data_IF_396826233460
#
_entry.id   IF_396826233460
#
_cell.length_a   1.000
_cell.length_b   1.000
_cell.length_c   1.000
_cell.angle_alpha   90.00
_cell.angle_beta   90.00
_cell.angle_gamma   90.00
#
_symmetry.space_group_name_H-M   'P 1'
#
loop_
_entity.id
_entity.type
_entity.pdbx_description
1 polymer ?
#
# COMPACT_ATOMS: atom_id res chain seq x y z
N UNK A 1 -22.42 4.50 17.34
CA UNK A 1 -23.71 4.04 17.00
C UNK A 1 -24.30 4.62 15.67
N UNK A 2 -24.18 6.32 15.29
CA UNK A 2 -24.86 6.51 14.13
C UNK A 2 -24.80 6.76 13.14
N UNK A 3 -23.72 5.66 12.85
CA UNK A 3 -22.76 5.84 11.19
C UNK A 3 -23.84 4.49 10.39
N UNK A 4 -24.05 3.45 11.40
CA UNK A 4 -24.85 2.37 10.77
C UNK A 4 -26.13 1.95 10.55
N UNK A 5 -26.78 3.15 11.32
CA UNK A 5 -28.20 3.13 11.24
C UNK A 5 -28.99 4.15 10.14
N UNK A 6 -27.81 4.74 9.28
CA UNK A 6 -27.95 5.83 8.43
C UNK A 6 -28.32 5.25 6.73
N UNK A 7 -27.64 3.90 6.80
CA UNK A 7 -27.63 2.81 5.77
C UNK A 7 -28.58 1.56 5.57
N UNK A 8 -29.36 1.81 6.81
CA UNK A 8 -30.40 0.48 6.55
C UNK A 8 -31.80 0.87 6.63
N UNK A 9 -32.16 1.77 5.49
CA UNK A 9 -33.53 1.55 5.62
C UNK A 9 -34.27 -0.05 6.13
N UNK A 10 -34.94 0.40 7.23
CA UNK A 10 -36.16 -1.09 7.56
C UNK A 10 -36.92 -1.19 6.16
N UNK A 11 -37.49 -2.06 5.88
CA UNK A 11 -38.25 -2.35 4.29
C UNK A 11 -39.42 -3.52 5.12
N UNK A 12 -40.30 -3.53 4.28
CA UNK A 12 -41.63 -4.65 4.25
C UNK A 12 -41.20 -5.71 2.57
N UNK A 13 -40.64 -4.70 1.91
CA UNK A 13 -41.29 -5.26 0.13
C UNK A 13 -39.20 -4.94 -0.09
N UNK A 14 -39.18 -5.38 -1.02
CA UNK A 14 -37.86 -4.88 -2.34
C UNK A 14 -38.35 -3.13 -2.91
N UNK A 15 -39.85 -3.07 -3.31
CA UNK A 15 -39.87 -1.66 -3.33
C UNK A 15 -39.75 -0.35 -2.20
N UNK A 16 -39.80 -1.04 -1.34
CA UNK A 16 -39.45 0.32 -0.52
C UNK A 16 -38.03 0.59 0.29
N UNK A 17 -37.19 -0.13 -1.04
CA UNK A 17 -35.56 0.18 -1.29
C UNK A 17 -35.73 1.19 -2.45
N UNK A 18 -34.94 2.12 -2.17
CA UNK A 18 -34.93 3.43 -2.82
C UNK A 18 -33.91 3.17 -4.06
N UNK A 19 -33.46 2.26 -4.26
CA UNK A 19 -31.95 1.42 -4.82
C UNK A 19 -32.67 0.46 -5.66
N UNK A 20 -32.61 0.01 -7.09
CA UNK A 20 -32.70 -1.22 -8.11
C UNK A 20 -32.29 -2.26 -7.32
N UNK A 21 -31.19 -1.99 -6.95
CA UNK A 21 -29.97 -2.95 -6.30
C UNK A 21 -29.92 -3.55 -4.82
N UNK A 22 -30.84 -2.75 -4.05
CA UNK A 22 -30.87 -3.58 -2.95
C UNK A 22 -32.09 -4.16 -2.79
N UNK A 23 -32.26 -5.16 -1.85
CA UNK A 23 -33.17 -5.92 -2.02
C UNK A 23 -33.81 -6.10 -0.50
N UNK A 24 -34.68 -6.40 -0.30
CA UNK A 24 -35.09 -6.77 1.49
C UNK A 24 -35.17 -7.59 1.94
N UNK A 25 -34.13 -8.30 2.66
CA UNK A 25 -33.87 -9.10 3.31
C UNK A 25 -33.95 -9.10 5.43
N UNK A 26 -34.40 -10.63 5.29
CA UNK A 26 -34.18 -10.42 7.03
C UNK A 26 -32.66 -10.43 7.75
N UNK A 27 -32.47 -9.74 7.97
CA UNK A 27 -31.30 -9.88 9.02
C UNK A 27 -31.23 -9.96 10.47
N UNK A 28 -30.66 -11.56 10.73
CA UNK A 28 -30.25 -11.44 12.09
C UNK A 28 -29.54 -10.76 12.86
N UNK A 29 -29.66 -10.77 14.09
CA UNK A 29 -28.70 -9.90 14.82
C UNK A 29 -28.58 -10.10 16.07
N UNK A 30 -28.09 -11.66 16.65
CA UNK A 30 -28.47 -11.95 17.95
C UNK A 30 -30.03 -12.43 18.10
N UNK A 31 -31.05 -11.87 19.32
CA UNK A 31 -32.13 -12.37 19.28
C UNK A 31 -33.21 -11.13 18.62
N UNK A 32 -32.37 -10.48 17.46
CA UNK A 32 -33.63 -9.55 17.17
C UNK A 32 -32.97 -10.01 15.42
N UNK A 33 -34.26 -9.41 14.61
CA UNK A 33 -34.69 -9.54 13.34
C UNK A 33 -35.28 -9.07 12.84
N UNK A 34 -34.92 -8.01 12.03
CA UNK A 34 -35.30 -6.98 11.36
C UNK A 34 -35.26 -7.43 9.65
N UNK A 35 -36.29 -6.64 8.70
CA UNK A 35 -35.82 -6.79 7.19
C UNK A 35 -35.37 -5.08 7.28
N UNK A 36 -34.42 -5.34 6.23
CA UNK A 36 -33.38 -4.07 5.61
C UNK A 36 -33.60 -4.14 4.39
N UNK A 37 -32.89 -3.10 3.46
CA UNK A 37 -32.68 -3.10 2.25
C UNK A 37 -30.86 -3.22 2.41
N UNK A 38 -30.62 -4.62 1.77
CA UNK A 38 -29.28 -5.28 1.61
C UNK A 38 -29.36 -5.66 0.20
N UNK A 39 -27.81 -5.07 -0.33
CA UNK A 39 -27.74 -5.77 -1.58
C UNK A 39 -27.15 -7.21 -1.85
N UNK A 40 -28.32 -7.62 -3.18
CA UNK A 40 -28.08 -8.91 -3.88
C UNK A 40 -26.85 -9.39 -3.35
N UNK A 41 -26.74 -11.07 -3.04
CA UNK A 41 -25.66 -11.82 -3.18
C UNK A 41 -24.92 -12.08 -4.30
N UNK A 42 -23.77 -12.21 -4.41
CA UNK A 42 -22.92 -12.68 -6.29
C UNK A 42 -23.48 -13.88 -6.87
N UNK A 43 -24.10 -14.79 -5.58
CA UNK A 43 -23.57 -16.47 -6.71
C UNK A 43 -25.06 -17.20 -6.78
N UNK A 44 -26.21 -16.52 -6.46
CA UNK A 44 -27.50 -17.33 -6.61
C UNK A 44 -28.10 -16.33 -8.00
N UNK A 45 -27.82 -14.95 -8.01
CA UNK A 45 -28.59 -14.57 -8.98
C UNK A 45 -27.57 -13.52 -9.74
N UNK A 46 -26.87 -14.02 -10.68
CA UNK A 46 -26.04 -13.55 -11.11
C UNK A 46 -26.47 -12.74 -12.66
N UNK A 47 -26.06 -11.30 -12.28
CA UNK A 47 -26.68 -10.93 -13.61
C UNK A 47 -26.08 -9.92 -14.90
N UNK A 48 -26.29 -9.78 -15.79
CA UNK A 48 -24.91 -9.70 -16.87
C UNK A 48 -24.26 -8.09 -16.42
N UNK A 49 -25.09 -7.21 -15.53
CA UNK A 49 -24.39 -6.14 -14.69
C UNK A 49 -23.23 -6.34 -14.24
N UNK A 50 -23.52 -7.71 -13.36
CA UNK A 50 -22.05 -8.13 -12.48
C UNK A 50 -21.53 -8.88 -13.30
N UNK A 51 -21.50 -9.26 -14.41
CA UNK A 51 -20.42 -9.98 -15.37
C UNK A 51 -20.03 -8.72 -16.03
N UNK A 52 -20.43 -7.52 -16.07
CA UNK A 52 -19.70 -6.61 -16.54
C UNK A 52 -18.86 -5.61 -15.63
N UNK A 53 -19.39 -5.47 -14.30
CA UNK A 53 -18.51 -5.41 -13.50
C UNK A 53 -16.88 -6.13 -13.35
N UNK A 54 -17.17 -7.52 -13.48
CA UNK A 54 -16.27 -8.03 -13.32
C UNK A 54 -14.89 -8.42 -14.27
N UNK A 55 -15.83 -8.06 -15.70
CA UNK A 55 -15.36 -7.79 -16.81
C UNK A 55 -14.36 -6.29 -16.69
N UNK A 56 -14.76 -5.16 -16.35
CA UNK A 56 -14.29 -3.96 -16.24
C UNK A 56 -13.15 -3.79 -15.57
N UNK A 57 -13.47 -4.30 -13.91
CA UNK A 57 -12.83 -4.79 -12.83
C UNK A 57 -11.11 -5.69 -13.51
N UNK A 58 -11.14 -6.45 -13.96
CA UNK A 58 -10.64 -7.41 -14.64
C UNK A 58 -10.04 -6.49 -15.42
N UNK A 59 -9.75 -5.69 -16.71
CA UNK A 59 -9.49 -5.00 -17.49
C UNK A 59 -8.38 -4.05 -16.69
N UNK A 60 -9.06 -3.14 -15.60
CA UNK A 60 -9.01 -2.56 -14.60
C UNK A 60 -7.55 -2.57 -14.28
N UNK A 61 -7.52 -4.03 -13.90
CA UNK A 61 -6.20 -4.71 -12.62
C UNK A 61 -5.21 -5.50 -13.75
N UNK A 62 -5.72 -6.03 -15.10
CA UNK A 62 -4.33 -6.11 -16.03
C UNK A 62 -4.09 -4.91 -16.51
N UNK A 63 -4.78 -3.81 -16.84
CA UNK A 63 -3.46 -2.76 -17.17
C UNK A 63 -2.97 -2.02 -15.66
N UNK A 64 -3.69 -2.07 -14.89
CA UNK A 64 -2.83 -1.47 -13.61
C UNK A 64 -1.52 -2.23 -13.30
N UNK A 65 -1.75 -3.68 -12.93
CA UNK A 65 -0.70 -4.56 -12.75
C UNK A 65 0.03 -4.89 -14.21
N UNK A 66 0.22 -4.27 -15.36
CA UNK A 66 1.17 -4.03 -16.47
C UNK A 66 1.90 -2.65 -15.66
N UNK A 67 1.48 -2.45 -15.26
CA UNK A 67 2.04 -1.05 -14.69
C UNK A 67 3.33 -1.16 -13.63
N UNK A 68 2.90 -2.17 -13.16
CA UNK A 68 3.26 -2.52 -11.49
C UNK A 68 2.65 -2.08 -10.56
N UNK A 69 1.09 -1.57 -10.59
CA UNK A 69 0.24 -0.36 -9.68
C UNK A 69 -0.86 -1.83 -9.52
N UNK A 70 -1.92 -1.77 -8.20
CA UNK A 70 -2.17 -2.73 -7.84
C UNK A 70 -3.57 -2.58 -8.30
N UNK A 71 -3.88 -1.69 -8.61
CA UNK A 71 -5.15 -0.96 -9.44
C UNK A 71 -6.30 -0.54 -8.20
N UNK A 72 -6.14 -0.14 -6.98
CA UNK A 72 -6.71 0.39 -5.91
C UNK A 72 -8.16 0.92 -5.88
N UNK A 73 -7.00 2.53 -6.34
CA UNK A 73 -7.88 3.72 -6.45
C UNK A 73 -9.04 4.05 -7.33
N UNK A 74 -9.12 2.53 -8.74
CA UNK A 74 -9.99 2.80 -9.39
C UNK A 74 -10.92 1.58 -9.16
N UNK A 75 -11.08 0.89 -8.40
CA UNK A 75 -12.21 -0.29 -8.18
C UNK A 75 -13.16 0.51 -7.09
N UNK A 76 -12.71 0.65 -6.38
CA UNK A 76 -13.64 1.53 -5.47
C UNK A 76 -14.50 2.28 -6.12
N UNK A 77 -14.70 3.18 -6.56
CA UNK A 77 -16.02 3.97 -7.45
C UNK A 77 -16.53 3.18 -8.82
N UNK A 78 -15.39 2.43 -8.97
CA UNK A 78 -15.73 1.16 -10.24
C UNK A 78 -17.13 0.45 -9.22
N UNK A 79 -16.97 -0.53 -8.31
CA UNK A 79 -18.04 -0.23 -7.72
C UNK A 79 -19.17 0.21 -7.32
N UNK A 80 -19.06 0.91 -7.05
CA UNK A 80 -19.81 1.60 -6.47
C UNK A 80 -21.05 2.29 -7.96
N UNK A 81 -19.89 2.94 -8.96
CA UNK A 81 -21.15 3.46 -9.99
C UNK A 81 -22.21 2.26 -10.56
N UNK A 82 -21.26 1.17 -11.30
CA UNK A 82 -21.87 0.12 -12.00
C UNK A 82 -22.72 -1.31 -11.65
N UNK A 83 -22.18 -1.40 -9.89
CA UNK A 83 -23.11 -2.53 -9.56
C UNK A 83 -23.62 -1.41 -8.11
N UNK A 84 -23.13 -0.35 -7.88
CA UNK A 84 -23.73 0.19 -6.72
C UNK A 84 -23.94 -0.72 -5.44
N UNK A 85 -22.52 -1.27 -5.42
CA UNK A 85 -22.66 -1.84 -4.00
C UNK A 85 -22.24 -0.58 -3.18
N UNK A 86 -23.03 -0.86 -1.63
CA UNK A 86 -22.39 -0.03 -0.62
C UNK A 86 -20.63 0.14 -0.40
N UNK A 87 -20.47 1.47 -0.23
CA UNK A 87 -18.73 2.04 0.02
C UNK A 87 -17.86 0.43 0.71
N UNK A 88 -18.64 0.16 1.71
CA UNK A 88 -18.17 -0.93 2.96
C UNK A 88 -17.77 -2.39 2.51
N UNK A 89 -18.85 -2.61 1.67
CA UNK A 89 -18.53 -3.69 0.71
C UNK A 89 -17.69 -3.52 -0.65
N UNK A 90 -18.09 -2.38 -0.98
CA UNK A 90 -16.65 -2.01 -2.32
C UNK A 90 -15.31 -2.37 -1.82
N UNK A 91 -15.28 -1.54 -0.87
CA UNK A 91 -13.89 -1.74 -0.04
C UNK A 91 -13.81 -2.79 0.45
N UNK A 92 -14.31 -3.48 0.63
CA UNK A 92 -14.03 -4.79 1.03
C UNK A 92 -13.35 -5.98 0.04
N UNK A 93 -14.26 -5.54 -0.86
CA UNK A 93 -14.11 -6.21 -2.21
C UNK A 93 -12.43 -5.85 -3.03
N UNK A 94 -12.51 -4.61 -3.23
CA UNK A 94 -11.35 -3.67 -3.66
C UNK A 94 -10.27 -4.85 -3.35
N UNK A 95 -10.27 -4.93 -1.96
CA UNK A 95 -8.68 -5.16 -1.13
C UNK A 95 -8.74 -6.52 -0.90
N UNK A 96 -9.83 -7.31 -1.40
CA UNK A 96 -9.74 -8.68 -1.85
C UNK A 96 -8.98 -9.22 -3.27
N UNK A 97 -9.17 -8.04 -4.21
CA UNK A 97 -8.66 -7.95 -5.33
C UNK A 97 -7.56 -7.50 -5.41
N UNK A 98 -6.69 -6.56 -4.86
CA UNK A 98 -5.67 -5.82 -4.88
C UNK A 98 -4.72 -7.17 -4.20
N UNK A 99 -5.43 -7.56 -3.38
CA UNK A 99 -4.33 -8.92 -2.67
C UNK A 99 -4.23 -10.32 -3.29
N UNK A 100 -5.51 -10.33 -4.07
CA UNK A 100 -4.90 -11.52 -5.36
C UNK A 100 -3.95 -11.03 -6.44
N UNK A 101 -3.97 -9.44 -6.80
CA UNK A 101 -3.31 -9.07 -7.34
C UNK A 101 -1.81 -9.14 -7.28
N UNK A 102 -1.59 -9.03 -6.25
CA UNK A 102 -0.31 -8.83 -5.36
C UNK A 102 0.31 -10.32 -4.97
N UNK A 103 -0.46 -11.27 -5.33
CA UNK A 103 0.04 -12.72 -4.74
C UNK A 103 0.79 -12.98 -6.36
N UNK A 104 -0.07 -12.38 -7.53
CA UNK A 104 -0.20 -12.85 -8.99
C UNK A 104 1.17 -12.51 -9.78
N UNK A 105 1.06 -10.90 -9.06
CA UNK A 105 2.74 -9.95 -9.18
C UNK A 105 3.48 -10.55 -8.75
N UNK A 106 3.75 -11.36 -7.17
CA UNK A 106 4.91 -11.41 -6.47
C UNK A 106 5.10 -12.84 -7.67
N UNK A 107 3.79 -13.66 -7.91
CA UNK A 107 4.74 -15.07 -8.58
C UNK A 107 5.41 -14.85 -10.02
N UNK A 108 4.67 -13.97 -10.66
CA UNK A 108 5.32 -13.61 -11.67
C UNK A 108 6.99 -12.97 -11.93
N UNK A 109 6.62 -11.52 -10.69
CA UNK A 109 7.79 -11.07 -11.16
C UNK A 109 8.90 -11.44 -10.21
N UNK A 110 8.13 -12.58 -8.97
CA UNK A 110 9.25 -12.89 -8.20
C UNK A 110 10.31 -13.95 -9.10
N UNK A 111 9.68 -14.54 -9.94
CA UNK A 111 10.69 -15.46 -11.19
C UNK A 111 11.73 -14.63 -11.92
N UNK A 112 11.57 -13.50 -12.09
CA UNK A 112 11.86 -12.52 -13.07
C UNK A 112 13.18 -11.80 -12.60
N UNK A 113 14.50 -11.98 -13.07
CA UNK A 113 15.62 -11.31 -12.84
C UNK A 113 15.72 -9.63 -13.90
N UNK A 114 16.89 -9.14 -12.95
CA UNK A 114 16.85 -7.37 -13.63
C UNK A 114 17.21 -6.92 -14.66
N UNK A 115 16.20 -6.55 -15.60
CA UNK A 115 17.01 -6.72 -17.22
C UNK A 115 18.45 -5.93 -17.81
N UNK A 116 18.75 -5.31 -16.34
CA UNK A 116 20.36 -4.75 -16.60
C UNK A 116 21.45 -5.40 -15.82
N UNK A 117 21.16 -6.40 -14.94
CA UNK A 117 21.71 -6.82 -14.15
C UNK A 117 20.99 -8.42 -13.73
N UNK A 118 21.44 -9.33 -14.63
CA UNK A 118 20.63 -10.83 -14.86
C UNK A 118 20.91 -11.93 -13.54
N UNK A 119 21.79 -11.16 -12.45
CA UNK A 119 22.34 -11.81 -11.26
C UNK A 119 21.74 -12.14 -10.53
N UNK A 120 20.59 -10.38 -10.58
CA UNK A 120 20.01 -10.37 -9.07
C UNK A 120 18.31 -10.17 -9.32
N UNK A 121 17.38 -10.33 -8.79
CA UNK A 121 16.06 -10.55 -8.89
C UNK A 121 15.43 -9.27 -8.91
N UNK A 122 14.64 -9.40 -10.03
CA UNK A 122 13.80 -8.08 -10.52
C UNK A 122 13.06 -7.19 -8.86
N UNK A 123 12.63 -7.74 -8.39
CA UNK A 123 12.28 -7.60 -7.25
C UNK A 123 13.20 -6.89 -6.09
N UNK A 124 13.27 -5.88 -5.55
CA UNK A 124 13.71 -5.46 -4.57
C UNK A 124 13.60 -4.92 -3.11
N UNK A 125 13.63 -6.31 -2.86
CA UNK A 125 13.03 -5.91 -1.42
C UNK A 125 13.39 -5.15 -0.36
N UNK A 126 14.41 -4.33 -0.35
CA UNK A 126 14.82 -3.21 1.00
C UNK A 126 14.00 -2.17 0.81
N UNK A 127 13.76 -2.08 -0.78
CA UNK A 127 12.22 -1.00 -1.22
C UNK A 127 11.66 -1.48 -0.12
N UNK A 128 10.77 -2.34 -0.59
CA UNK A 128 9.46 -2.73 -0.01
C UNK A 128 9.43 -3.04 1.73
N UNK A 129 10.97 -3.17 2.45
CA UNK A 129 10.96 -3.29 3.70
C UNK A 129 10.57 -1.88 4.00
N UNK A 130 11.20 -0.87 3.61
CA UNK A 130 11.42 0.65 3.80
C UNK A 130 9.92 1.34 3.34
N UNK A 131 9.39 0.86 2.76
CA UNK A 131 8.09 1.46 2.39
C UNK A 131 6.79 1.03 3.18
N UNK A 132 6.99 -0.57 3.32
CA UNK A 132 6.42 -1.40 4.29
C UNK A 132 5.38 -0.26 5.92
N UNK A 133 6.58 0.09 6.92
CA UNK A 133 6.11 0.64 7.74
C UNK A 133 5.36 1.90 7.91
N UNK A 134 5.86 2.95 7.15
CA UNK A 134 4.99 4.15 7.07
C UNK A 134 4.03 4.18 6.32
N UNK A 135 3.51 3.03 5.29
CA UNK A 135 1.87 2.84 4.53
C UNK A 135 1.66 2.32 5.49
N UNK A 136 1.63 1.21 6.56
CA UNK A 136 0.79 1.07 7.56
C UNK A 136 0.45 2.22 8.80
N UNK A 137 1.52 2.97 9.18
CA UNK A 137 1.54 3.97 9.76
C UNK A 137 0.18 5.02 9.17
N UNK A 138 0.94 5.00 8.23
CA UNK A 138 -0.14 6.46 7.53
C UNK A 138 -1.62 5.86 7.56
N UNK A 139 -2.21 4.66 7.32
CA UNK A 139 -2.82 3.64 7.56
C UNK A 139 -3.59 4.23 8.76
N UNK A 140 -3.24 3.80 9.59
CA UNK A 140 -3.45 4.16 11.12
C UNK A 140 -4.19 5.29 11.67
N UNK A 141 -3.40 6.19 11.29
CA UNK A 141 -3.30 7.69 11.28
C UNK A 141 -4.61 8.06 10.38
N UNK A 142 -4.68 7.55 9.21
CA UNK A 142 -5.91 7.52 7.99
C UNK A 142 -6.77 7.28 8.67
N UNK A 143 -7.52 6.28 9.41
CA UNK A 143 -8.46 5.69 10.29
C UNK A 143 -8.66 6.77 11.39
N UNK A 144 -8.06 7.28 12.13
CA UNK A 144 -7.94 7.99 12.81
C UNK A 144 -9.07 9.57 12.36
N UNK A 145 -8.13 10.09 11.60
CA UNK A 145 -8.28 11.44 11.19
C UNK A 145 -10.07 11.04 10.39
N UNK A 146 -10.43 10.30 9.55
CA UNK A 146 -11.30 9.94 8.79
C UNK A 146 -12.86 9.89 10.00
N UNK A 147 -12.29 9.13 11.13
CA UNK A 147 -13.22 9.31 12.52
C UNK A 147 -13.85 10.58 12.74
N UNK A 148 -12.79 11.49 13.12
CA UNK A 148 -12.75 13.03 13.62
C UNK A 148 -13.17 13.70 12.37
N UNK A 149 -13.14 13.82 11.07
CA UNK A 149 -13.23 14.62 10.13
C UNK A 149 -14.52 14.09 9.98
N UNK A 150 -15.54 15.42 8.94
CA UNK A 150 -16.70 15.52 8.64
C UNK A 150 -16.51 15.07 7.01
N UNK A 151 -17.44 13.76 6.11
CA UNK A 151 -17.23 13.26 5.48
C UNK A 151 -16.80 14.30 3.79
N UNK A 152 -17.55 15.43 3.86
CA UNK A 152 -17.31 16.22 2.96
C UNK A 152 -15.66 16.50 2.59
N UNK A 153 -15.17 16.87 3.94
CA UNK A 153 -14.08 17.30 3.70
C UNK A 153 -12.78 15.81 3.90
N UNK A 154 -13.21 14.69 4.37
CA UNK A 154 -12.14 13.91 3.81
C UNK A 154 -12.57 12.70 2.49
N UNK A 155 -13.37 13.20 1.83
CA UNK A 155 -13.73 12.95 0.18
C UNK A 155 -12.83 14.26 -0.31
N UNK A 156 -12.75 15.81 -0.22
CA UNK A 156 -12.03 16.50 -0.68
C UNK A 156 -10.72 16.80 -0.48
N UNK A 157 -9.97 15.81 0.64
CA UNK A 157 -8.66 15.65 0.75
C UNK A 157 -8.40 14.50 0.16
N UNK A 158 -9.12 13.61 0.14
CA UNK A 158 -8.74 12.00 -0.58
C UNK A 158 -8.61 12.54 -2.57
N UNK A 159 -9.59 13.05 -3.33
CA UNK A 159 -9.49 14.00 -4.18
C UNK A 159 -8.20 14.58 -4.49
N UNK A 160 -8.08 15.72 -3.76
CA UNK A 160 -6.76 16.36 -3.85
C UNK A 160 -5.66 15.28 -3.67
N UNK A 161 -5.51 14.78 -3.11
CA UNK A 161 -4.30 13.90 -2.46
C UNK A 161 -3.92 12.98 -4.00
N UNK A 162 -4.97 12.21 -4.68
CA UNK A 162 -5.45 11.07 -5.94
C UNK A 162 -4.61 12.17 -6.83
N UNK A 163 -5.55 13.80 -7.32
CA UNK A 163 -5.33 14.40 -8.25
C UNK A 163 -3.96 14.73 -8.17
N UNK A 164 -3.45 15.35 -7.16
CA UNK A 164 -1.73 15.49 -6.91
C UNK A 164 -0.72 14.16 -7.66
N UNK A 165 -1.02 13.09 -6.69
CA UNK A 165 -0.52 11.82 -7.60
C UNK A 165 -0.25 11.38 -8.91
N UNK A 166 -1.60 11.47 -9.00
CA UNK A 166 -1.91 11.11 -10.63
C UNK A 166 -0.88 12.63 -11.51
N UNK A 167 -0.64 13.56 -11.42
CA UNK A 167 -0.61 14.86 -11.77
C UNK A 167 1.44 14.24 -11.68
N UNK A 168 1.87 14.23 -10.25
CA UNK A 168 3.03 13.63 -10.13
C UNK A 168 3.35 12.50 -10.96
N UNK A 169 3.10 11.28 -11.40
CA UNK A 169 3.19 10.14 -11.92
C UNK A 169 3.19 10.69 -13.82
N UNK A 170 2.21 11.46 -13.78
CA UNK A 170 2.04 11.67 -15.63
C UNK A 170 3.45 12.47 -15.79
N UNK A 171 3.84 13.61 -15.30
CA UNK A 171 4.71 14.18 -15.19
C UNK A 171 5.67 13.79 -15.40
N UNK A 172 6.11 12.86 -14.74
CA UNK A 172 7.16 11.76 -14.17
C UNK A 172 7.59 11.47 -15.34
N UNK A 173 6.02 10.40 -15.89
CA UNK A 173 6.11 9.50 -16.74
C UNK A 173 6.43 10.14 -18.50
N UNK A 174 6.09 10.94 -18.55
CA UNK A 174 5.94 11.85 -19.73
C UNK A 174 7.40 12.47 -19.68
N UNK A 175 8.43 12.77 -18.98
CA UNK A 175 9.59 12.88 -18.40
C UNK A 175 10.14 11.93 -19.42
N UNK A 176 10.11 10.44 -18.30
CA UNK A 176 11.34 9.56 -18.62
C UNK A 176 10.89 9.07 -20.18
N UNK A 177 9.75 9.39 -20.73
CA UNK A 177 9.01 8.86 -22.27
C UNK A 177 10.20 9.74 -23.09
N UNK A 178 10.58 10.75 -22.50
CA UNK A 178 11.34 11.92 -23.19
C UNK A 178 12.61 11.85 -23.39
N UNK A 179 12.95 11.49 -22.46
CA UNK A 179 14.26 10.83 -22.05
C UNK A 179 15.15 9.62 -22.76
N UNK A 180 13.60 8.80 -23.29
CA UNK A 180 14.15 7.69 -23.54
C UNK A 180 14.43 8.05 -25.34
N UNK A 181 13.39 8.71 -25.53
CA UNK A 181 13.98 9.47 -26.87
C UNK A 181 14.79 10.61 -27.32
N UNK A 182 14.97 11.27 -26.61
CA UNK A 182 16.32 12.03 -26.26
C UNK A 182 17.85 11.07 -26.19
N UNK A 183 17.85 9.56 -26.34
CA UNK A 183 19.15 8.70 -26.65
C UNK A 183 19.62 9.20 -25.30
N UNK A 184 19.59 10.16 -24.03
CA UNK A 184 20.63 9.81 -22.91
C UNK A 184 20.89 8.92 -21.79
N UNK A 185 19.67 7.88 -22.25
CA UNK A 185 20.07 6.93 -21.21
C UNK A 185 20.82 5.78 -21.86
N UNK A 186 21.43 5.90 -23.01
CA UNK A 186 22.41 4.88 -23.76
C UNK A 186 23.80 5.77 -23.14
N UNK A 187 24.08 7.03 -23.53
CA UNK A 187 24.89 7.53 -22.80
C UNK A 187 26.21 7.10 -20.93
N UNK A 188 24.90 6.80 -20.58
CA UNK A 188 25.65 6.28 -19.35
C UNK A 188 25.81 4.97 -19.39
N UNK A 189 26.23 3.78 -20.32
CA UNK A 189 26.35 2.85 -20.06
C UNK A 189 28.31 2.88 -20.67
N UNK A 190 28.84 3.36 -20.05
CA UNK A 190 30.57 3.43 -19.98
C UNK A 190 30.97 2.17 -18.75
N UNK A 191 31.36 0.86 -19.01
CA UNK A 191 31.60 0.05 -18.25
C UNK A 191 32.49 0.96 -17.51
N UNK A 192 32.15 0.88 -16.29
CA UNK A 192 33.45 1.70 -15.05
C UNK A 192 34.83 0.94 -15.15
N UNK A 193 35.75 1.32 -15.73
CA UNK A 193 37.08 1.10 -15.65
C UNK A 193 37.08 0.80 -14.60
N UNK A 194 37.24 1.27 -13.39
CA UNK A 194 37.21 1.22 -12.27
C UNK A 194 37.48 -0.17 -11.23
N UNK A 195 36.55 -1.05 -12.06
CA UNK A 195 36.25 -2.62 -11.18
C UNK A 195 37.75 -3.98 -11.55
N UNK A 196 38.88 -3.12 -12.62
CA UNK A 196 39.95 -3.70 -12.68
C UNK A 196 41.10 -2.60 -11.66
N UNK A 197 40.75 -1.64 -11.07
CA UNK A 197 41.83 -1.24 -10.04
C UNK A 197 41.45 -1.51 -8.67
N UNK A 198 40.68 -2.34 -8.35
CA UNK A 198 40.00 -2.57 -7.05
C UNK A 198 40.92 -3.11 -5.94
N UNK A 199 41.27 -2.75 -5.09
CA UNK A 199 42.42 -3.63 -4.14
C UNK A 199 41.74 -4.85 -3.70
N UNK A 200 42.50 -5.82 -3.57
CA UNK A 200 42.05 -6.57 -2.61
C UNK A 200 40.98 -7.39 -2.03
N UNK A 201 41.21 -6.48 -0.76
CA UNK A 201 39.93 -5.90 0.05
C UNK A 201 38.59 -5.33 -0.41
N UNK A 202 38.90 -4.36 -1.26
CA UNK A 202 37.08 -3.93 -2.09
C UNK A 202 36.77 -5.22 -2.97
N UNK A 203 37.61 -6.15 -3.77
CA UNK A 203 36.93 -7.21 -4.18
C UNK A 203 36.45 -8.62 -3.73
N UNK A 204 36.65 -8.41 -2.27
CA UNK A 204 36.46 -9.00 -1.53
C UNK A 204 35.08 -8.55 -1.13
N UNK A 205 34.63 -7.28 -0.99
CA UNK A 205 33.37 -6.97 -0.14
C UNK A 205 32.44 -6.64 -1.35
N UNK A 206 32.85 -6.14 -2.78
CA UNK A 206 32.15 -6.24 -3.60
C UNK A 206 31.25 -7.77 -3.94
N UNK A 207 32.27 -8.69 -4.10
CA UNK A 207 31.88 -10.39 -3.99
C UNK A 207 30.78 -10.53 -2.98
N UNK A 208 31.07 -10.44 -1.72
CA UNK A 208 29.90 -10.35 -0.50
C UNK A 208 28.74 -9.22 -0.62
N UNK A 209 28.63 -8.31 -1.54
CA UNK A 209 27.35 -7.91 -1.64
C UNK A 209 26.83 -8.19 -2.74
N UNK A 210 27.84 -8.76 -4.23
CA UNK A 210 26.51 -9.46 -5.02
C UNK A 210 26.28 -10.76 -4.83
N UNK A 211 27.06 -11.47 -3.45
CA UNK A 211 26.19 -12.80 -3.19
C UNK A 211 25.04 -12.50 -2.69
N UNK A 212 25.05 -11.52 -1.69
CA UNK A 212 23.69 -10.82 -0.89
C UNK A 212 22.59 -10.69 -1.87
N UNK A 213 23.01 -9.58 -2.79
CA UNK A 213 21.52 -9.61 -4.09
C UNK A 213 21.51 -10.37 -4.72
N UNK A 214 22.36 -11.54 -5.39
CA UNK A 214 21.74 -12.54 -6.19
C UNK A 214 21.16 -13.47 -5.71
N UNK A 215 20.84 -13.42 -4.26
CA UNK A 215 19.37 -14.11 -3.32
C UNK A 215 18.21 -13.53 -3.91
N UNK A 216 17.45 -14.45 -4.61
CA UNK A 216 15.96 -14.55 -5.55
C UNK A 216 15.06 -14.11 -4.05
N UNK A 217 14.87 -14.90 -2.55
CA UNK A 217 14.69 -14.72 -1.83
C UNK A 217 15.50 -14.23 -0.78
N UNK A 218 15.45 -12.86 -0.14
CA UNK A 218 16.71 -12.47 1.27
C UNK A 218 15.35 -12.54 2.29
N UNK A 219 15.03 -14.50 2.55
CA UNK A 219 14.57 -14.38 3.81
C UNK A 219 14.88 -13.85 5.29
N UNK A 220 15.98 -13.22 5.36
CA UNK A 220 16.09 -12.05 6.78
C UNK A 220 14.79 -10.60 6.33
N UNK A 221 14.68 -9.79 5.29
CA UNK A 221 14.14 -8.94 4.72
C UNK A 221 12.12 -9.84 4.69
N UNK A 222 12.05 -10.75 4.35
CA UNK A 222 11.01 -11.11 3.97
C UNK A 222 10.64 -11.39 5.40
N UNK A 223 11.07 -12.01 6.36
CA UNK A 223 10.74 -12.50 7.39
C UNK A 223 10.38 -10.98 8.74
N UNK A 224 11.33 -10.24 8.10
CA UNK A 224 11.29 -8.30 8.83
C UNK A 224 10.06 -8.47 8.46
N UNK A 225 9.48 -8.22 6.82
CA UNK A 225 8.52 -7.66 6.50
C UNK A 225 7.37 -8.42 7.20
N UNK A 226 7.50 -9.49 7.08
CA UNK A 226 6.32 -10.71 7.78
C UNK A 226 5.91 -10.55 9.17
N UNK A 227 6.95 -10.15 9.72
CA UNK A 227 6.90 -9.33 11.30
C UNK A 227 6.06 -8.65 11.32
N UNK A 228 6.61 -7.64 11.12
CA UNK A 228 5.36 -6.14 10.94
C UNK A 228 4.40 -6.23 10.67
N UNK A 229 3.83 -7.53 9.85
CA UNK A 229 2.01 -7.46 9.28
C UNK A 229 1.63 -8.74 10.81
N UNK A 230 2.43 -9.48 11.14
CA UNK A 230 1.80 -10.19 12.05
C UNK A 230 2.13 -9.47 13.78
N UNK A 231 2.61 -8.36 14.26
CA UNK A 231 2.92 -7.30 14.63
C UNK A 231 1.53 -6.86 15.04
N UNK A 232 1.18 -6.16 13.85
CA UNK A 232 -0.05 -5.81 13.30
C UNK A 232 -1.10 -5.94 13.83
N UNK A 233 -1.45 -7.31 13.18
CA UNK A 233 -2.43 -8.50 13.29
C UNK A 233 -2.57 -9.19 15.02
N UNK A 234 -1.88 -9.19 15.84
CA UNK A 234 -1.39 -9.48 17.21
C UNK A 234 -1.95 -8.18 17.72
N UNK A 235 -1.89 -6.99 17.64
CA UNK A 235 -2.43 -5.76 18.07
C UNK A 235 -3.95 -5.44 17.80
N UNK A 236 -4.24 -5.85 16.78
CA UNK A 236 -5.61 -5.63 16.09
C UNK A 236 -6.60 -6.40 16.97
N UNK A 237 -5.84 -8.05 17.04
CA UNK A 237 -7.08 -8.80 17.72
C UNK A 237 -6.92 -8.78 19.15
N UNK A 238 -5.85 -7.80 19.72
CA UNK A 238 -6.18 -7.28 21.28
C UNK A 238 -6.86 -6.70 21.67
N UNK A 239 -6.98 -5.34 20.44
CA UNK A 239 -7.72 -4.04 20.33
C UNK A 239 -9.33 -4.07 19.97
N UNK A 240 -9.29 -5.67 19.59
CA UNK A 240 -11.02 -5.73 19.04
C UNK A 240 -11.62 -4.62 17.59
N UNK A 241 -12.43 -5.66 17.26
CA UNK A 241 -13.29 -4.71 16.01
C UNK A 241 -14.23 -4.44 16.27
N UNK A 242 -15.61 -3.63 15.00
CA UNK A 242 -16.73 -3.19 15.68
C UNK A 242 -17.03 -4.40 15.49
N UNK A 243 -17.81 -4.40 17.02
CA UNK A 243 -18.94 -5.37 17.28
C UNK A 243 -18.62 -6.38 18.42
N UNK A 244 -17.11 -6.95 18.10
CA UNK A 244 -16.39 -7.74 19.50
C UNK A 244 -15.66 -7.20 20.40
N UNK A 245 -15.64 -7.29 21.91
CA UNK A 245 -15.04 -6.51 22.80
C UNK A 245 -13.33 -6.91 22.60
N UNK A 246 -12.80 -5.95 23.47
CA UNK A 246 -11.50 -6.20 23.34
C UNK A 246 -11.14 -7.39 23.89
N UNK A 247 -9.71 -8.49 23.48
CA UNK A 247 -9.43 -9.46 24.12
C UNK A 247 -8.88 -9.26 25.76
N UNK A 248 -8.35 -8.36 26.00
CA UNK A 248 -8.12 -7.80 26.81
C UNK A 248 -8.88 -6.90 27.98
N UNK A 249 -9.64 -7.82 29.12
CA UNK A 249 -10.46 -7.44 30.24
C UNK A 249 -9.82 -6.25 30.58
N UNK A 250 -10.83 -5.28 30.40
CA UNK A 250 -10.84 -3.40 30.88
C UNK A 250 -10.74 -2.51 30.13
N UNK A 251 -10.24 -3.19 28.76
CA UNK A 251 -10.01 -2.24 27.67
C UNK A 251 -11.15 -1.54 26.88
N UNK A 252 -11.83 -0.74 27.22
CA UNK A 252 -13.38 0.38 26.85
C UNK A 252 -12.79 1.23 25.79
N UNK A 253 -13.16 1.52 24.71
CA UNK A 253 -13.33 2.82 23.90
C UNK A 253 -13.48 4.27 24.43
N UNK A 254 -11.98 4.81 24.39
CA UNK A 254 -11.88 5.89 24.78
C UNK A 254 -10.94 6.02 26.29
N UNK A 255 -10.63 4.89 27.04
CA UNK A 255 -9.51 4.62 27.85
C UNK A 255 -8.22 4.76 27.12
N UNK A 256 -7.29 4.85 28.12
CA UNK A 256 -6.12 5.22 27.81
C UNK A 256 -4.74 3.72 27.33
N UNK A 257 -5.20 2.68 27.70
CA UNK A 257 -5.42 1.09 27.11
C UNK A 257 -5.59 1.16 25.74
N UNK A 258 -6.80 1.29 25.52
CA UNK A 258 -7.09 1.74 24.36
C UNK A 258 -6.65 2.28 23.04
N UNK A 259 -6.52 3.94 23.53
CA UNK A 259 -5.34 4.48 23.03
C UNK A 259 -3.51 3.87 22.67
N UNK A 260 -3.68 3.22 23.77
CA UNK A 260 -2.42 2.87 23.70
C UNK A 260 -2.14 1.35 22.69
N UNK A 261 -2.79 0.47 22.73
CA UNK A 261 -3.20 -0.44 21.75
C UNK A 261 -3.54 0.07 20.35
N UNK A 262 -4.55 1.17 19.95
CA UNK A 262 -4.33 2.08 18.62
C UNK A 262 -3.28 2.83 17.94
N UNK A 263 -2.20 3.50 18.85
CA UNK A 263 -1.59 4.45 18.51
C UNK A 263 -0.11 3.31 18.80
N UNK A 264 0.03 2.55 19.45
CA UNK A 264 1.34 1.53 20.12
C UNK A 264 2.10 0.87 18.81
N UNK A 265 1.41 0.94 17.90
CA UNK A 265 1.80 -0.03 16.99
C UNK A 265 2.61 1.36 15.67
N UNK A 266 2.50 2.35 15.95
CA UNK A 266 3.21 3.70 15.24
C UNK A 266 4.14 3.74 15.85
N UNK A 267 4.40 3.71 17.30
CA UNK A 267 6.04 3.64 17.87
C UNK A 267 6.45 2.53 16.90
N UNK A 268 6.27 1.42 16.77
CA UNK A 268 6.70 0.22 16.62
C UNK A 268 7.57 0.02 15.23
N UNK A 269 6.39 1.04 14.28
CA UNK A 269 6.49 0.82 13.05
C UNK A 269 7.57 1.97 12.98
N UNK A 270 7.81 2.99 13.58
CA UNK A 270 8.75 4.07 13.48
C UNK A 270 10.21 3.68 14.01
N UNK A 271 10.20 2.54 14.55
CA UNK A 271 11.40 1.88 15.51
C UNK A 271 11.58 1.53 14.59
N UNK A 272 11.20 0.10 13.63
CA UNK A 272 11.28 -0.57 12.39
C UNK A 272 11.85 0.26 11.32
N UNK A 273 11.23 1.01 10.99
CA UNK A 273 11.58 2.47 9.87
C UNK A 273 12.96 2.84 10.12
N UNK A 274 13.45 3.21 11.29
CA UNK A 274 14.84 3.85 11.57
C UNK A 274 15.49 2.88 11.88
N UNK A 275 15.42 1.80 12.41
CA UNK A 275 16.20 0.44 12.22
C UNK A 275 17.09 0.39 10.82
N UNK A 276 15.59 -0.41 9.94
CA UNK A 276 15.99 -0.11 8.40
C UNK A 276 16.26 0.85 7.22
N UNK A 277 15.92 1.89 8.28
CA UNK A 277 16.82 3.02 7.12
C UNK A 277 18.36 3.12 7.65
N UNK A 278 18.92 2.90 8.88
CA UNK A 278 20.26 3.06 9.39
C UNK A 278 20.59 1.69 8.32
N UNK A 279 20.83 0.49 8.62
CA UNK A 279 20.72 -0.65 8.01
C UNK A 279 20.90 0.05 6.50
N UNK A 280 19.93 0.20 5.75
CA UNK A 280 20.14 0.84 4.35
C UNK A 280 20.89 1.96 3.97
N UNK A 281 21.34 2.62 4.90
CA UNK A 281 22.06 3.76 4.58
C UNK A 281 23.29 3.52 5.15
N UNK A 282 24.19 2.26 5.94
CA UNK A 282 25.26 1.53 6.44
C UNK A 282 25.66 0.62 5.33
N UNK A 283 24.92 0.76 4.55
CA UNK A 283 25.24 -0.79 3.14
C UNK A 283 25.02 0.20 2.29
N UNK A 284 24.66 1.40 2.08
CA UNK A 284 25.15 2.50 0.96
C UNK A 284 26.34 2.69 0.69
N UNK A 285 26.69 3.32 1.92
CA UNK A 285 28.21 3.85 2.25
C UNK A 285 29.28 2.53 1.86
N UNK A 286 28.71 1.42 2.09
CA UNK A 286 30.11 -0.10 1.86
C UNK A 286 30.04 0.36 0.28
N UNK A 287 28.72 0.44 -0.88
CA UNK A 287 28.71 0.32 -1.85
C UNK A 287 28.96 1.74 -2.50
N UNK A 288 29.27 2.53 -1.90
CA UNK A 288 30.17 3.82 -2.25
C UNK A 288 31.70 4.11 -1.87
N UNK A 289 32.13 3.45 -1.00
CA UNK A 289 33.66 2.84 -0.82
C UNK A 289 34.28 2.40 -1.86
N UNK A 290 33.48 1.44 -2.49
CA UNK A 290 34.20 0.33 -3.54
C UNK A 290 33.40 0.98 -5.38
N UNK A 291 32.87 2.34 -5.10
CA UNK A 291 32.40 2.08 -6.85
C UNK A 291 31.84 1.53 -7.04
N UNK A 292 30.71 1.30 -6.54
CA UNK A 292 29.52 0.45 -6.62
C UNK A 292 29.15 0.61 -8.03
N UNK A 293 28.62 0.09 -9.27
CA UNK A 293 28.03 0.21 -10.43
C UNK A 293 26.94 0.14 -10.23
N UNK A 294 26.04 1.06 -10.13
CA UNK A 294 24.47 1.12 -9.98
C UNK A 294 23.57 0.84 -11.62
N UNK A 295 22.66 -0.22 -11.49
CA UNK A 295 22.20 -0.45 -13.08
C UNK A 295 21.33 1.04 -12.67
N UNK A 296 21.41 1.26 -13.84
CA UNK A 296 19.48 2.41 -14.43
C UNK A 296 18.32 2.42 -14.01
N UNK A 297 18.10 3.33 -12.82
CA UNK A 297 17.02 3.25 -12.59
C UNK A 297 16.90 2.29 -10.87
N UNK A 298 17.99 2.35 -10.01
CA UNK A 298 18.05 1.39 -8.97
C UNK A 298 18.48 3.02 -8.05
N UNK A 299 17.91 2.58 -6.83
CA UNK A 299 17.43 3.65 -5.48
C UNK A 299 19.21 3.69 -5.09
N UNK A 300 19.83 4.90 -4.89
CA UNK A 300 20.56 5.37 -4.27
C UNK A 300 20.44 5.44 -2.49
N UNK A 301 20.91 4.92 -1.71
CA UNK A 301 19.93 5.29 -0.24
C UNK A 301 21.09 6.05 0.29
N UNK A 302 20.68 7.55 -0.41
CA UNK A 302 21.24 8.30 0.52
C UNK A 302 20.26 8.87 1.74
N UNK A 303 20.94 9.71 2.73
CA UNK A 303 20.42 10.25 3.95
C UNK A 303 19.00 11.17 3.67
N UNK A 304 18.76 11.07 2.53
CA UNK A 304 17.11 12.41 1.80
C UNK A 304 16.92 11.09 1.30
N UNK A 305 16.72 10.06 0.59
CA UNK A 305 16.50 9.20 0.09
C UNK A 305 15.86 8.11 1.16
N UNK A 306 16.44 8.12 2.28
CA UNK A 306 16.19 6.79 3.15
C UNK A 306 15.34 7.73 4.15
N UNK A 307 15.23 9.26 4.68
CA UNK A 307 14.48 9.43 5.69
C UNK A 307 12.97 10.50 4.88
N UNK A 308 13.36 11.06 3.81
CA UNK A 308 12.35 11.63 3.30
C UNK A 308 11.54 10.97 2.36
N UNK A 309 11.87 10.21 1.18
CA UNK A 309 11.19 9.50 0.48
C UNK A 309 10.31 8.80 1.07
N UNK A 310 10.14 7.87 1.94
CA UNK A 310 9.30 6.54 2.72
C UNK A 310 8.24 8.22 3.59
N UNK A 311 8.70 9.11 3.88
CA UNK A 311 7.85 9.70 4.93
C UNK A 311 6.59 10.41 3.87
N UNK A 312 7.64 11.22 2.60
CA UNK A 312 6.87 12.00 1.67
C UNK A 312 5.72 10.94 1.22
N UNK A 313 6.32 9.49 0.96
CA UNK A 313 5.34 8.46 0.07
C UNK A 313 3.79 8.36 1.23
N UNK A 314 4.35 8.06 2.54
CA UNK A 314 2.84 7.86 3.42
C UNK A 314 2.47 9.44 3.75
N UNK A 315 3.07 11.09 3.67
CA UNK A 315 2.15 12.09 4.34
C UNK A 315 1.11 12.56 3.08
N UNK A 316 0.84 11.63 2.18
CA UNK A 316 -0.08 12.24 0.73
C UNK A 316 -1.61 11.94 1.75
N UNK A 317 -1.70 11.44 3.29
CA UNK A 317 -2.84 11.90 4.33
C UNK A 317 -2.78 12.85 4.75
N UNK A 318 -0.82 13.61 5.03
CA UNK A 318 -0.74 14.37 5.99
C UNK A 318 -0.56 15.66 5.33
N UNK A 319 -1.52 16.50 4.65
CA UNK A 319 -0.99 17.74 4.33
C UNK A 319 -0.07 19.24 5.17
N UNK A 320 -0.25 18.28 6.70
CA UNK A 320 -0.27 19.53 7.70
C UNK A 320 1.74 19.48 8.05
N UNK A 321 2.19 18.09 7.99
CA UNK A 321 3.56 18.39 8.47
C UNK A 321 5.07 18.81 7.28
N UNK A 322 4.48 19.17 6.15
CA UNK A 322 5.47 19.37 4.69
C UNK A 322 5.46 20.88 4.59
N UNK A 323 4.72 21.61 5.24
CA UNK A 323 4.75 22.74 5.87
C UNK A 323 5.81 23.44 6.48
N UNK A 324 6.07 22.48 7.20
CA UNK A 324 7.23 22.88 8.51
C UNK A 324 8.77 22.98 8.69
N UNK A 325 9.30 21.79 7.46
CA UNK A 325 10.73 21.36 7.25
C UNK A 325 11.04 22.11 6.14
N UNK A 326 10.42 22.53 5.16
CA UNK A 326 10.68 23.00 3.59
C UNK A 326 11.07 24.63 3.79
N UNK A 327 12.17 25.16 4.51
CA UNK A 327 12.76 26.26 4.50
C UNK A 327 14.59 26.05 4.17
N UNK A 328 15.01 26.19 2.88
CA UNK A 328 16.49 26.42 2.43
C UNK A 328 17.17 27.66 3.10
N UNK A 329 18.00 27.67 3.89
CA UNK A 329 19.56 28.52 3.79
C UNK A 329 20.42 27.50 3.48
#
# INVERSE_FOLDING_TARGET
ISRLFLYCSQCETNDDCQNPSLHCHLVHNGTFAMNMCVHKRLFPNFDLEDGLMGGLAFVAVSLASSAGVGGGGVLVPLYMQVSKWPIQQASALSQSTIFGAGITNLFFFGRQNHPMAPWRPLIEYDVCLLFMAPIIAGSIVGVFLNSIFPEWLTAILLVVAVTAMTVRTVKKGVKSLKNEKSGTLKEARKPSESTMLLNPLQRRMSMKIEKKESKKYPWKTITAMCAQICILIVMAILKGGHGSPSVIPGVQCGNVPYYLLFFGPIAILAIFMVITAHHLHKGYKAKEYINYDYPAGDIKWTKRNVCVNPIAGSACIFPILFCYFGRPS
#
